data_IF_672738942362
#
_entry.id   IF_672738942362
#
_cell.length_a   1.000
_cell.length_b   1.000
_cell.length_c   1.000
_cell.angle_alpha   90.00
_cell.angle_beta   90.00
_cell.angle_gamma   90.00
#
_symmetry.space_group_name_H-M   'P 1'
#
loop_
_entity.id
_entity.type
_entity.pdbx_description
1 polymer ?
#
# COMPACT_ATOMS: atom_id res chain seq x y z
N UNK A 1 8.49 -0.51 18.94
CA UNK A 1 9.76 0.61 18.89
C UNK A 1 9.65 1.58 19.13
N UNK A 2 10.36 2.57 19.26
CA UNK A 2 10.44 4.24 19.60
C UNK A 2 11.40 4.65 18.34
N UNK A 3 10.78 5.81 18.08
CA UNK A 3 11.39 6.31 16.61
C UNK A 3 12.62 7.17 17.07
N UNK A 4 13.07 7.27 18.20
CA UNK A 4 14.10 7.75 19.35
C UNK A 4 15.21 7.12 19.11
N UNK A 5 15.01 5.55 18.70
CA UNK A 5 15.98 4.44 18.71
C UNK A 5 16.96 4.44 17.41
N UNK A 6 16.50 5.39 16.32
CA UNK A 6 17.27 5.49 15.35
C UNK A 6 18.14 6.64 14.65
N UNK A 7 19.35 6.24 14.26
CA UNK A 7 20.51 7.22 13.91
C UNK A 7 19.77 8.53 13.09
N UNK A 8 19.88 9.53 13.19
CA UNK A 8 19.47 10.48 12.12
C UNK A 8 20.72 10.58 11.12
N UNK A 9 21.53 10.03 11.12
CA UNK A 9 22.67 9.76 9.43
C UNK A 9 21.76 9.59 9.02
N UNK A 10 22.62 9.91 7.69
CA UNK A 10 22.24 8.99 6.45
C UNK A 10 22.37 7.53 5.90
N UNK A 11 21.11 6.90 5.75
CA UNK A 11 21.61 5.30 5.73
C UNK A 11 20.87 4.98 4.89
N UNK A 12 20.93 3.45 5.00
CA UNK A 12 19.83 2.08 4.42
C UNK A 12 19.38 1.43 5.50
N UNK A 13 17.44 1.17 5.28
CA UNK A 13 16.68 0.78 6.12
C UNK A 13 16.50 -0.78 5.78
N UNK A 14 16.19 -1.39 6.79
CA UNK A 14 15.43 -3.17 5.97
C UNK A 14 14.27 -3.16 6.93
N UNK A 15 12.84 -3.50 6.86
CA UNK A 15 11.97 -3.67 7.22
C UNK A 15 11.68 -5.76 7.40
N UNK A 16 11.23 -5.99 8.37
CA UNK A 16 11.23 -7.32 8.65
C UNK A 16 10.14 -7.87 9.17
N UNK A 17 9.30 -8.88 8.54
CA UNK A 17 8.05 -9.26 9.59
C UNK A 17 8.85 -10.62 11.27
N UNK A 18 7.76 -10.88 11.41
CA UNK A 18 7.80 -11.56 12.15
C UNK A 18 9.05 -12.80 12.39
N UNK A 19 8.97 -13.41 11.53
CA UNK A 19 9.46 -14.52 10.56
C UNK A 19 10.87 -14.17 10.02
N UNK A 20 11.59 -12.52 10.38
CA UNK A 20 12.32 -12.62 9.50
C UNK A 20 12.69 -12.27 8.27
N UNK A 21 11.48 -12.25 7.26
CA UNK A 21 11.80 -11.97 5.87
C UNK A 21 11.43 -10.48 6.10
N UNK A 22 12.40 -10.39 5.35
CA UNK A 22 12.57 -9.10 4.49
C UNK A 22 11.43 -8.14 3.50
N UNK A 23 10.66 -7.56 4.07
CA UNK A 23 9.25 -6.84 3.90
C UNK A 23 9.72 -5.17 2.48
N UNK A 24 10.42 -4.76 2.98
CA UNK A 24 11.12 -3.54 2.84
C UNK A 24 12.31 -2.99 2.88
N UNK A 25 13.17 -2.44 1.67
CA UNK A 25 14.25 -1.62 2.19
C UNK A 25 14.14 -0.09 1.19
N UNK A 26 14.76 0.29 2.24
CA UNK A 26 14.64 1.69 1.53
C UNK A 26 15.87 2.92 2.10
N UNK A 27 16.25 3.84 1.36
CA UNK A 27 17.57 5.05 1.82
C UNK A 27 16.88 6.29 2.31
N UNK A 28 17.38 6.92 3.38
CA UNK A 28 16.99 8.03 3.60
C UNK A 28 18.28 9.34 4.21
N UNK A 29 18.00 10.42 3.88
CA UNK A 29 18.97 11.10 3.98
C UNK A 29 19.30 11.50 5.95
N UNK A 30 17.72 11.25 6.20
CA UNK A 30 17.95 11.38 7.99
C UNK A 30 16.62 10.14 8.41
N UNK A 31 17.70 8.96 9.00
CA UNK A 31 16.58 7.54 9.40
C UNK A 31 15.63 7.93 10.01
N UNK A 32 15.80 8.41 10.75
CA UNK A 32 14.85 9.12 12.22
C UNK A 32 13.62 9.26 11.73
N UNK A 33 13.76 10.58 10.98
CA UNK A 33 12.78 11.02 10.31
C UNK A 33 12.07 10.60 9.46
N UNK A 34 12.64 9.49 8.45
CA UNK A 34 11.76 8.77 7.63
C UNK A 34 11.33 7.86 8.23
N UNK A 35 11.69 7.14 9.40
CA UNK A 35 11.24 5.93 9.80
C UNK A 35 9.52 6.74 10.73
N UNK A 36 9.79 7.79 11.18
CA UNK A 36 8.65 8.64 12.04
C UNK A 36 7.69 8.61 10.59
N UNK A 37 8.11 8.94 9.76
CA UNK A 37 6.82 9.48 8.47
C UNK A 37 6.08 8.41 8.82
N UNK A 38 6.86 7.28 8.07
CA UNK A 38 6.35 5.55 7.42
C UNK A 38 5.19 5.53 8.81
N UNK A 39 5.38 5.94 10.34
CA UNK A 39 4.55 5.41 10.93
C UNK A 39 2.99 6.35 11.12
N UNK A 40 3.61 7.96 10.66
CA UNK A 40 2.62 8.54 10.98
C UNK A 40 1.70 8.46 9.21
N UNK A 41 2.28 8.18 8.48
CA UNK A 41 1.59 7.80 7.25
C UNK A 41 0.43 6.99 7.26
N UNK A 42 0.97 5.62 7.78
CA UNK A 42 0.52 4.49 8.59
C UNK A 42 -0.91 4.60 9.81
N UNK A 43 -0.58 5.68 10.06
CA UNK A 43 -1.66 6.54 11.29
C UNK A 43 -2.38 7.01 10.65
N UNK A 44 -2.35 7.65 9.66
CA UNK A 44 -3.36 8.35 8.62
C UNK A 44 -4.62 7.10 7.94
N UNK A 45 -4.00 6.53 7.29
CA UNK A 45 -4.29 5.52 6.42
C UNK A 45 -5.26 3.94 7.02
N UNK A 46 -4.90 3.49 8.49
CA UNK A 46 -5.11 2.39 9.09
C UNK A 46 -6.63 2.60 9.78
N UNK A 47 -7.23 3.33 9.66
CA UNK A 47 -8.72 3.33 10.12
C UNK A 47 -9.38 3.27 8.87
N UNK A 48 -8.97 3.33 7.72
CA UNK A 48 -9.27 3.29 6.16
C UNK A 48 -9.59 1.58 5.89
N UNK A 49 -8.49 1.15 6.24
CA UNK A 49 -8.24 -0.14 5.83
C UNK A 49 -8.94 -1.33 6.61
N UNK A 50 -9.19 -0.95 7.86
CA UNK A 50 -9.82 -1.30 8.94
C UNK A 50 -11.32 -1.33 8.49
N UNK A 51 -11.90 0.26 8.20
CA UNK A 51 -13.41 0.15 7.84
C UNK A 51 -13.62 -0.44 6.41
N UNK A 52 -12.25 -0.89 5.36
CA UNK A 52 -12.83 -1.43 4.14
C UNK A 52 -12.70 -3.09 4.11
N UNK A 53 -12.20 -3.41 5.71
CA UNK A 53 -12.02 -4.87 5.72
C UNK A 53 -13.89 -5.63 6.32
N UNK A 54 -13.67 -4.52 7.48
CA UNK A 54 -15.01 -4.76 8.34
C UNK A 54 -16.44 -4.67 7.12
N UNK A 55 -16.76 -4.15 6.20
CA UNK A 55 -17.21 -3.29 5.19
C UNK A 55 -17.21 -4.60 3.64
N UNK A 56 -16.04 -4.99 3.69
CA UNK A 56 -15.68 -5.26 2.57
C UNK A 56 -17.47 -6.14 1.62
N UNK A 57 -17.62 -7.29 2.26
CA UNK A 57 -18.95 -8.06 1.70
C UNK A 57 -20.49 -7.26 1.33
N UNK A 58 -20.47 -6.36 2.41
CA UNK A 58 -21.49 -5.55 1.85
C UNK A 58 -21.36 -4.28 0.85
N UNK A 59 -20.00 -3.72 0.95
CA UNK A 59 -19.88 -2.88 -0.29
C UNK A 59 -19.56 -3.48 -1.47
N UNK A 60 -18.58 -4.66 -1.66
CA UNK A 60 -18.57 -5.56 -2.37
C UNK A 60 -20.39 -5.77 -3.23
N UNK A 61 -21.07 -6.16 -2.78
CA UNK A 61 -22.31 -6.85 -2.85
C UNK A 61 -23.26 -5.65 -3.12
N UNK A 62 -23.58 -4.36 -2.56
CA UNK A 62 -23.69 -2.88 -2.98
C UNK A 62 -23.19 -2.59 -4.59
N UNK A 63 -21.95 -2.87 -4.75
CA UNK A 63 -21.31 -2.49 -6.33
C UNK A 63 -22.37 -3.35 -7.07
N UNK A 64 -22.11 -4.69 -6.94
CA UNK A 64 -22.61 -5.52 -7.71
C UNK A 64 -24.03 -5.41 -7.98
N UNK A 65 -24.51 -5.10 -6.78
CA UNK A 65 -25.94 -4.64 -7.40
C UNK A 65 -26.52 -3.56 -8.33
N UNK A 66 -25.54 -2.40 -7.90
CA UNK A 66 -25.74 -1.17 -8.55
C UNK A 66 -25.31 -1.53 -10.29
N UNK A 67 -23.93 -2.21 -10.56
CA UNK A 67 -23.75 -2.60 -11.61
C UNK A 67 -24.41 -3.33 -12.72
N UNK A 68 -25.13 -4.79 -11.97
CA UNK A 68 -25.90 -5.56 -12.66
C UNK A 68 -27.36 -4.82 -13.06
N UNK A 69 -27.71 -4.03 -12.40
CA UNK A 69 -29.21 -3.07 -12.46
C UNK A 69 -29.00 -2.52 -13.21
N UNK A 70 -27.39 -1.58 -13.94
CA UNK A 70 -27.32 -0.59 -14.02
C UNK A 70 -27.29 0.75 -13.94
N UNK A 71 -27.63 0.87 -12.52
CA UNK A 71 -28.31 1.89 -11.70
C UNK A 71 -26.84 3.25 -11.66
N UNK A 72 -26.67 3.65 -12.07
CA UNK A 72 -25.32 5.12 -12.71
C UNK A 72 -25.48 5.32 -11.84
N UNK A 73 -26.65 6.50 -11.24
CA UNK A 73 -26.74 6.96 -9.73
C UNK A 73 -26.47 6.34 -8.41
N UNK A 74 -26.86 5.02 -8.18
CA UNK A 74 -26.48 4.36 -7.30
C UNK A 74 -24.60 4.24 -6.57
N UNK A 75 -24.18 3.90 -8.08
CA UNK A 75 -22.76 3.36 -8.69
C UNK A 75 -21.92 5.03 -8.10
N UNK A 76 -22.47 6.11 -8.72
CA UNK A 76 -22.05 7.34 -8.39
C UNK A 76 -21.89 7.76 -7.15
N UNK A 77 -23.10 7.35 -6.07
CA UNK A 77 -23.43 7.74 -5.09
C UNK A 77 -22.50 6.72 -4.15
N UNK A 78 -22.38 5.58 -4.53
CA UNK A 78 -21.10 4.59 -3.76
C UNK A 78 -19.60 5.73 -3.82
N UNK A 79 -19.65 5.55 -5.31
CA UNK A 79 -18.32 6.32 -5.52
C UNK A 79 -17.73 7.93 -4.71
N UNK A 80 -18.71 8.24 -4.74
CA UNK A 80 -18.62 9.60 -3.70
C UNK A 80 -18.49 9.61 -2.39
N UNK A 81 -18.87 8.42 -2.05
CA UNK A 81 -18.49 7.96 -0.37
C UNK A 81 -17.23 7.66 -0.14
N UNK A 82 -16.72 6.46 -0.87
CA UNK A 82 -15.90 5.35 -0.72
C UNK A 82 -14.46 6.11 -1.78
N UNK A 83 -14.75 6.76 -2.70
CA UNK A 83 -13.17 6.69 -3.78
C UNK A 83 -12.54 7.55 -3.14
N UNK A 84 -12.65 8.95 -2.54
CA UNK A 84 -11.26 9.80 -1.84
C UNK A 84 -10.49 8.36 -1.26
N UNK A 85 -11.45 7.91 0.02
CA UNK A 85 -10.43 7.18 0.99
C UNK A 85 -9.47 6.09 0.23
N UNK A 86 -10.00 5.49 -0.60
CA UNK A 86 -9.57 4.22 -1.47
C UNK A 86 -8.38 4.96 -2.27
N UNK A 87 -8.38 6.03 -2.96
CA UNK A 87 -7.78 7.18 -3.51
C UNK A 87 -5.91 7.53 -2.90
N UNK A 88 -6.59 7.60 -1.43
CA UNK A 88 -5.31 7.84 -0.74
C UNK A 88 -4.64 6.87 -0.35
N UNK A 89 -5.25 5.70 -0.17
CA UNK A 89 -4.66 4.35 0.26
C UNK A 89 -3.72 3.86 -1.31
N UNK A 90 -4.20 3.92 -2.07
CA UNK A 90 -3.49 4.07 -3.10
C UNK A 90 -2.65 4.68 -4.20
N UNK A 91 -2.16 5.93 -3.26
CA UNK A 91 -1.29 6.59 -3.59
C UNK A 91 -0.56 6.50 -2.39
N UNK A 92 -0.31 5.94 -1.33
CA UNK A 92 0.41 6.04 -0.18
C UNK A 92 1.34 4.46 -0.17
N UNK A 93 2.66 3.89 -0.02
CA UNK A 93 3.36 3.52 -0.20
C UNK A 93 2.50 2.42 0.45
N UNK A 94 3.10 0.85 -0.14
CA UNK A 94 2.08 -0.35 0.39
C UNK A 94 3.15 -0.36 1.86
N UNK A 95 4.16 -0.44 2.36
CA UNK A 95 4.86 -0.27 3.10
C UNK A 95 4.40 0.82 4.60
N UNK A 96 3.37 1.65 3.81
CA UNK A 96 3.21 2.89 4.96
C UNK A 96 1.92 2.60 5.27
N UNK A 97 0.79 1.32 4.29
CA UNK A 97 -0.37 0.68 4.72
C UNK A 97 -0.14 -0.36 5.32
N UNK A 98 1.32 -1.05 5.92
CA UNK A 98 1.75 -2.51 6.47
C UNK A 98 2.18 -2.34 7.65
N UNK A 99 2.47 -0.91 7.99
CA UNK A 99 3.60 -0.50 9.02
C UNK A 99 3.17 -1.22 10.16
N UNK A 100 1.96 -1.79 10.75
CA UNK A 100 1.92 -2.63 12.21
C UNK A 100 2.76 -4.29 11.92
N UNK A 101 3.18 -4.48 10.34
CA UNK A 101 3.82 -5.72 9.65
C UNK A 101 5.20 -6.02 10.18
N UNK A 102 5.52 -4.75 10.65
CA UNK A 102 6.98 -4.63 11.08
C UNK A 102 7.22 -4.80 12.61
N UNK A 103 7.94 -5.85 12.61
CA UNK A 103 8.76 -6.74 13.94
C UNK A 103 9.30 -5.95 14.18
N UNK A 104 10.56 -6.16 13.15
CA UNK A 104 12.31 -5.03 13.64
C UNK A 104 12.73 -4.09 12.38
N UNK A 105 13.29 -3.51 12.72
CA UNK A 105 14.52 -2.54 11.48
C UNK A 105 15.82 -2.72 11.53
N UNK A 106 16.51 -2.87 10.93
CA UNK A 106 17.59 -3.19 11.04
C UNK A 106 18.45 -1.39 9.50
N UNK A 107 19.46 -0.91 10.27
CA UNK A 107 20.02 0.20 9.53
C UNK A 107 21.26 0.39 9.35
N UNK A 108 21.65 0.59 7.93
CA UNK A 108 23.11 0.29 7.91
C UNK A 108 23.73 2.35 7.15
N UNK A 109 24.43 2.99 8.12
CA UNK A 109 24.28 3.99 7.82
C UNK A 109 25.75 4.46 6.95
N UNK A 110 25.52 5.37 6.18
CA UNK A 110 26.83 5.28 4.81
C UNK A 110 26.68 6.73 4.12
N UNK A 111 27.79 7.36 3.68
CA UNK A 111 27.56 8.62 3.27
C UNK A 111 26.27 9.55 2.20
N UNK A 112 25.95 10.34 1.92
CA UNK A 112 24.44 11.05 1.30
C UNK A 112 25.62 10.71 0.09
N UNK A 113 26.31 10.51 -0.31
CA UNK A 113 26.88 10.25 -2.31
C UNK A 113 26.30 8.57 -2.61
N UNK A 114 26.56 7.86 -1.16
CA UNK A 114 26.68 6.25 -1.33
C UNK A 114 25.30 5.74 -1.56
N UNK A 115 24.04 6.98 -0.99
CA UNK A 115 22.71 6.39 -0.61
C UNK A 115 22.14 5.40 -2.01
N UNK A 116 21.79 5.72 -3.13
CA UNK A 116 21.63 4.95 -4.17
C UNK A 116 22.23 3.73 -4.12
N UNK A 117 23.73 4.21 -4.57
CA UNK A 117 24.56 3.11 -4.58
C UNK A 117 24.26 1.60 -3.78
N UNK A 118 24.53 1.85 -2.30
CA UNK A 118 23.81 1.11 -0.92
C UNK A 118 22.88 0.58 -1.26
N UNK A 119 21.56 1.30 -1.53
CA UNK A 119 19.80 0.53 -1.78
C UNK A 119 19.70 -0.19 -3.14
N UNK A 120 20.66 -0.01 -4.17
CA UNK A 120 20.78 -0.37 -5.30
C UNK A 120 21.81 -2.08 -5.07
N UNK A 121 22.85 -1.94 -3.90
CA UNK A 121 23.51 -3.10 -3.86
C UNK A 121 22.69 -4.12 -2.68
N UNK A 122 22.18 -3.24 -1.59
CA UNK A 122 20.97 -4.36 -0.67
C UNK A 122 20.24 -4.98 -1.57
N UNK A 123 19.56 -4.47 -2.38
CA UNK A 123 18.36 -4.86 -3.24
C UNK A 123 18.76 -5.54 -4.06
N UNK A 124 20.07 -5.64 -4.65
CA UNK A 124 20.62 -7.09 -5.71
C UNK A 124 21.26 -8.48 -4.78
N UNK A 125 21.08 -7.92 -3.71
CA UNK A 125 22.02 -9.00 -2.56
C UNK A 125 20.45 -9.72 -2.21
N UNK A 126 19.73 -9.61 -2.23
CA UNK A 126 18.42 -10.06 -1.67
C UNK A 126 17.71 -11.06 -2.52
N UNK A 127 16.57 -12.01 -2.93
CA UNK A 127 17.02 -13.04 -3.19
C UNK A 127 14.67 -13.08 -3.91
N UNK A 128 14.36 -12.58 -4.96
CA UNK A 128 12.91 -12.26 -4.99
C UNK A 128 12.11 -13.35 -4.39
N UNK A 129 10.81 -12.30 -3.87
CA UNK A 129 10.28 -11.14 -4.17
C UNK A 129 10.04 -9.49 -3.27
N UNK A 130 11.33 -9.60 -2.71
CA UNK A 130 11.63 -8.19 -1.95
C UNK A 130 11.95 -7.03 -2.00
N UNK A 131 11.12 -6.62 -3.36
CA UNK A 131 11.51 -5.09 -3.84
C UNK A 131 9.80 -4.65 -4.20
N UNK A 132 9.40 -4.08 -2.73
CA UNK A 132 7.99 -3.62 -3.35
C UNK A 132 8.01 -1.89 -2.90
N UNK A 133 8.63 -1.43 -4.11
CA UNK A 133 8.68 0.42 -4.71
C UNK A 133 6.89 0.49 -4.77
N UNK A 134 6.04 -0.83 -4.91
CA UNK A 134 4.83 -0.12 -5.02
C UNK A 134 4.00 -1.25 -5.19
N UNK A 135 2.45 -1.47 -5.24
CA UNK A 135 1.37 -2.39 -5.12
C UNK A 135 1.73 -3.51 -6.35
N UNK A 136 2.17 -2.81 -7.40
CA UNK A 136 2.11 -3.59 -8.75
C UNK A 136 3.29 -4.26 -9.03
N UNK A 137 4.15 -4.43 -8.04
CA UNK A 137 5.82 -5.13 -8.27
C UNK A 137 5.96 -6.78 -7.84
N UNK A 138 4.50 -6.98 -6.92
CA UNK A 138 4.27 -8.45 -6.45
C UNK A 138 3.25 -8.74 -7.79
N UNK A 139 3.61 -9.75 -8.07
CA UNK A 139 2.84 -10.99 -8.98
C UNK A 139 1.33 -10.71 -7.92
N UNK A 140 0.37 -11.11 -9.13
CA UNK A 140 -1.18 -11.11 -7.76
C UNK A 140 -1.34 -12.62 -7.41
N UNK A 141 -0.69 -13.63 -7.60
CA UNK A 141 -0.79 -14.71 -6.81
C UNK A 141 0.02 -14.87 -5.52
N UNK A 142 0.92 -13.89 -5.31
CA UNK A 142 2.39 -14.08 -4.62
C UNK A 142 1.76 -13.42 -3.63
N UNK A 143 1.11 -12.22 -3.95
CA UNK A 143 0.86 -10.65 -2.90
C UNK A 143 -0.04 -11.53 -1.64
N UNK A 144 -0.64 -12.42 -2.10
CA UNK A 144 -1.27 -12.74 -0.30
C UNK A 144 0.01 -13.52 0.69
N UNK A 145 1.27 -13.87 0.63
CA UNK A 145 2.25 -14.38 1.07
C UNK A 145 2.75 -13.26 1.70
N UNK A 146 2.67 -11.98 0.94
CA UNK A 146 3.65 -10.93 1.86
C UNK A 146 2.33 -9.73 2.19
N UNK A 147 1.61 -9.43 1.99
CA UNK A 147 0.07 -8.17 1.65
C UNK A 147 -0.74 -8.69 3.00
N UNK A 148 -1.09 -8.12 4.12
CA UNK A 148 -2.17 -8.50 4.82
C UNK A 148 -3.65 -8.55 4.27
N UNK A 149 -4.07 -9.81 4.62
CA UNK A 149 -5.55 -9.74 4.05
C UNK A 149 -6.43 -8.66 3.74
N UNK A 150 -6.52 -7.87 4.83
CA UNK A 150 -7.42 -6.50 4.82
C UNK A 150 -6.72 -5.78 3.78
N UNK A 151 -5.69 -5.25 3.76
CA UNK A 151 -5.08 -4.25 3.22
C UNK A 151 -5.40 -5.23 1.25
N UNK A 152 -5.82 -6.30 1.04
CA UNK A 152 -5.60 -7.11 0.00
C UNK A 152 -7.44 -6.89 -0.73
N UNK A 153 -7.94 -6.57 0.33
CA UNK A 153 -9.40 -6.62 0.16
C UNK A 153 -9.64 -5.08 -0.24
N UNK A 154 -8.59 -4.12 0.50
CA UNK A 154 -9.13 -3.00 0.27
C UNK A 154 -8.56 -2.52 -0.94
N UNK A 155 -7.70 -2.73 -1.89
CA UNK A 155 -7.01 -3.50 -2.91
C UNK A 155 -8.09 -3.26 -3.89
N UNK A 156 -8.26 -4.68 -3.79
CA UNK A 156 -9.43 -5.07 -4.47
C UNK A 156 -10.80 -4.04 -5.24
N UNK A 157 -11.26 -4.04 -3.87
CA UNK A 157 -12.57 -2.67 -3.76
C UNK A 157 -11.88 -1.78 -4.43
N UNK A 158 -11.06 -1.44 -4.11
CA UNK A 158 -10.17 -0.22 -5.66
C UNK A 158 -10.69 -0.45 -6.91
N UNK A 159 -10.09 -1.40 -7.40
CA UNK A 159 -9.65 -1.95 -8.24
C UNK A 159 -11.25 -2.38 -9.26
N UNK A 160 -12.25 -2.80 -8.28
CA UNK A 160 -13.40 -2.90 -8.81
C UNK A 160 -14.46 -1.49 -8.98
N UNK A 161 -14.49 -0.64 -8.32
CA UNK A 161 -14.77 0.73 -8.46
C UNK A 161 -14.24 1.49 -9.93
N UNK A 162 -12.70 1.23 -9.68
CA UNK A 162 -11.73 1.65 -11.29
C UNK A 162 -12.36 1.03 -12.79
N UNK A 163 -12.53 -0.06 -12.35
CA UNK A 163 -13.30 -1.23 -13.23
C UNK A 163 -14.43 -0.41 -14.21
N UNK A 164 -15.27 -0.46 -13.00
CA UNK A 164 -17.09 -0.02 -13.62
C UNK A 164 -17.23 1.31 -13.64
N UNK A 165 -16.38 2.16 -13.09
CA UNK A 165 -16.38 3.90 -13.30
C UNK A 165 -15.97 3.64 -14.75
N UNK A 166 -15.01 2.72 -15.16
CA UNK A 166 -14.62 3.11 -16.96
C UNK A 166 -15.36 2.59 -17.86
N UNK A 167 -16.67 1.29 -17.68
CA UNK A 167 -17.63 0.93 -17.84
C UNK A 167 -18.75 1.67 -18.35
N UNK A 168 -19.03 2.54 -16.99
CA UNK A 168 -20.29 3.53 -17.20
C UNK A 168 -19.41 4.65 -17.74
N UNK A 169 -18.42 5.47 -18.09
CA UNK A 169 -17.90 6.17 -19.00
C UNK A 169 -18.33 5.57 -20.30
N UNK A 170 -17.75 4.73 -20.54
CA UNK A 170 -17.73 4.45 -21.95
C UNK A 170 -19.30 4.38 -22.71
N UNK A 171 -20.24 4.20 -21.75
CA UNK A 171 -21.52 3.51 -21.95
C UNK A 171 -21.90 5.61 -22.42
N UNK A 172 -21.78 6.21 -21.42
CA UNK A 172 -22.09 7.65 -21.84
C UNK A 172 -21.39 8.15 -22.98
N UNK A 173 -20.34 8.02 -23.50
CA UNK A 173 -19.67 8.29 -24.26
C UNK A 173 -20.29 7.54 -25.91
N UNK A 174 -21.14 6.51 -25.84
CA UNK A 174 -21.74 6.12 -27.00
C UNK A 174 -20.61 5.02 -27.44
N UNK A 175 -19.48 4.98 -27.07
CA UNK A 175 -18.36 4.13 -27.42
C UNK A 175 -18.57 2.51 -27.80
N UNK A 176 -19.32 1.82 -28.47
CA UNK A 176 -19.83 0.36 -28.64
C UNK A 176 -19.60 0.36 -30.21
#
# INVERSE_FOLDING_TARGET
MSHHDFPAEPGIYTFFNKQGQVLYVGRASNLQTRLAKHKADYDHVKSWISFFDEHYELLNSRIMEAVRGKHVRSFDRICRSIGFPLAMIESTQVIDCCYDRIDSIKTNACAPEELDLQEAKKIRSLKPPFNLQGNRDIAASERSKFLPANYLRTIAMSNLLAHYSRIFAMQSVGEF
#
